data_IF_690177859421
#
_entry.id   IF_690177859421
#
_cell.length_a   1.000
_cell.length_b   1.000
_cell.length_c   1.000
_cell.angle_alpha   90.00
_cell.angle_beta   90.00
_cell.angle_gamma   90.00
#
_symmetry.space_group_name_H-M   'P 1'
#
loop_
_entity.id
_entity.type
_entity.pdbx_description
1 polymer ?
#
# COMPACT_ATOMS: atom_id res chain seq x y z
N UNK A 1 33.88 8.36 -84.39
CA UNK A 1 34.15 8.87 -83.27
C UNK A 1 32.92 10.24 -83.16
N UNK A 2 31.99 9.42 -82.31
CA UNK A 2 30.73 10.75 -81.84
C UNK A 2 30.77 11.20 -80.27
N UNK A 3 31.47 12.59 -80.21
CA UNK A 3 31.58 13.18 -79.05
C UNK A 3 30.13 13.78 -78.28
N UNK A 4 30.17 13.30 -77.57
CA UNK A 4 28.68 13.13 -76.82
C UNK A 4 29.66 14.31 -75.69
N UNK A 5 29.09 15.79 -75.82
CA UNK A 5 29.31 17.21 -74.97
C UNK A 5 28.08 16.84 -73.75
N UNK A 6 28.33 16.34 -72.98
CA UNK A 6 27.13 16.53 -71.86
C UNK A 6 27.54 18.06 -71.25
N UNK A 7 26.41 18.63 -71.24
CA UNK A 7 26.26 19.49 -70.35
C UNK A 7 25.91 19.18 -68.84
N UNK A 8 26.07 19.86 -67.65
CA UNK A 8 25.88 19.38 -66.39
C UNK A 8 24.95 20.53 -66.27
N UNK A 9 23.19 20.13 -65.96
CA UNK A 9 22.35 20.48 -65.61
C UNK A 9 22.77 21.12 -64.02
N UNK A 10 22.70 22.49 -63.83
CA UNK A 10 22.92 22.90 -62.03
C UNK A 10 21.60 23.32 -61.65
N UNK A 11 21.16 22.05 -61.15
CA UNK A 11 19.90 22.16 -60.12
C UNK A 11 20.61 23.00 -59.05
N UNK A 12 19.62 24.09 -59.11
CA UNK A 12 19.33 25.27 -57.83
C UNK A 12 18.27 24.81 -56.88
N UNK A 13 18.70 24.17 -55.87
CA UNK A 13 17.94 23.64 -54.74
C UNK A 13 17.62 24.91 -53.76
N UNK A 14 16.50 25.31 -54.28
CA UNK A 14 15.88 25.89 -53.11
C UNK A 14 16.59 26.72 -51.93
N UNK A 15 17.35 27.02 -51.42
CA UNK A 15 17.44 26.88 -49.94
C UNK A 15 16.66 27.45 -49.10
N UNK A 16 16.12 28.61 -49.44
CA UNK A 16 15.05 29.56 -48.38
C UNK A 16 13.99 28.50 -48.16
N UNK A 17 13.67 27.96 -48.44
CA UNK A 17 12.39 27.25 -48.05
C UNK A 17 12.46 26.09 -47.08
N UNK A 18 13.89 25.63 -46.33
CA UNK A 18 13.76 24.65 -45.63
C UNK A 18 14.23 25.78 -43.80
N UNK A 19 15.04 26.43 -44.03
CA UNK A 19 15.00 27.38 -42.94
C UNK A 19 13.76 27.86 -42.41
N UNK A 20 12.70 28.28 -42.88
CA UNK A 20 11.70 28.63 -42.30
C UNK A 20 10.85 27.42 -41.84
N UNK A 21 10.43 26.01 -42.22
CA UNK A 21 10.31 25.47 -41.59
C UNK A 21 10.88 24.34 -40.35
N UNK A 22 11.99 24.60 -40.58
CA UNK A 22 13.22 23.87 -39.13
C UNK A 22 13.31 24.82 -38.11
N UNK A 23 12.59 27.17 -38.04
CA UNK A 23 12.46 27.40 -37.52
C UNK A 23 10.86 27.42 -36.88
N UNK A 24 9.79 27.26 -37.52
CA UNK A 24 8.53 26.49 -36.43
C UNK A 24 8.54 25.41 -36.05
N UNK A 25 9.48 23.72 -36.57
CA UNK A 25 9.86 22.79 -35.59
C UNK A 25 10.25 23.29 -34.51
N UNK A 26 11.34 23.93 -34.28
CA UNK A 26 11.99 24.11 -33.12
C UNK A 26 11.20 24.80 -32.10
N UNK A 27 10.23 25.45 -32.62
CA UNK A 27 9.49 25.87 -31.95
C UNK A 27 8.09 25.66 -31.52
N UNK A 28 7.41 24.65 -32.43
CA UNK A 28 6.66 23.75 -31.68
C UNK A 28 6.97 22.45 -31.05
N UNK A 29 8.50 21.91 -31.07
CA UNK A 29 8.95 20.81 -30.02
C UNK A 29 9.48 21.87 -28.66
N UNK A 30 9.98 23.02 -28.46
CA UNK A 30 9.75 24.01 -27.43
C UNK A 30 8.36 23.78 -26.92
N UNK A 31 7.20 24.16 -27.70
CA UNK A 31 5.92 23.81 -26.58
C UNK A 31 5.65 22.48 -26.15
N UNK A 32 6.00 21.67 -26.68
CA UNK A 32 5.80 20.25 -26.25
C UNK A 32 6.33 19.75 -25.39
N UNK A 33 7.77 20.17 -25.09
CA UNK A 33 8.45 20.26 -24.17
C UNK A 33 8.08 20.79 -23.20
N UNK A 34 7.47 22.22 -23.23
CA UNK A 34 7.02 22.84 -21.67
C UNK A 34 5.72 21.99 -21.05
N UNK A 35 4.90 21.35 -22.24
CA UNK A 35 4.02 20.99 -21.47
C UNK A 35 4.74 19.75 -21.04
N UNK A 36 4.82 18.94 -21.56
CA UNK A 36 5.54 18.37 -21.13
C UNK A 36 6.33 17.80 -19.62
N UNK A 37 7.04 18.78 -19.23
CA UNK A 37 7.71 19.60 -18.26
C UNK A 37 6.49 19.38 -17.17
N UNK A 38 5.83 20.29 -17.35
CA UNK A 38 4.18 20.64 -16.98
C UNK A 38 3.96 19.27 -16.09
N UNK A 39 3.39 18.75 -17.08
CA UNK A 39 2.87 17.97 -16.96
C UNK A 39 3.33 16.55 -16.42
N UNK A 40 4.66 16.25 -16.12
CA UNK A 40 5.18 15.51 -15.34
C UNK A 40 5.30 15.68 -13.99
N UNK A 41 5.32 17.30 -13.54
CA UNK A 41 5.15 17.82 -12.39
C UNK A 41 3.60 17.03 -12.00
N UNK A 42 2.89 17.59 -12.81
CA UNK A 42 1.36 17.02 -12.09
C UNK A 42 1.68 15.36 -11.97
N UNK A 43 1.63 14.69 -12.77
CA UNK A 43 1.66 13.34 -12.29
C UNK A 43 2.45 12.93 -10.99
N UNK A 44 3.94 13.41 -10.71
CA UNK A 44 4.33 13.26 -10.14
C UNK A 44 3.36 13.45 -8.28
N UNK A 45 3.18 14.76 -8.58
CA UNK A 45 2.20 14.93 -7.37
C UNK A 45 1.42 13.85 -7.12
N UNK A 46 0.39 13.55 -7.95
CA UNK A 46 -0.57 12.46 -8.08
C UNK A 46 -0.17 11.13 -7.79
N UNK A 47 1.13 10.62 -8.21
CA UNK A 47 1.33 9.60 -8.05
C UNK A 47 1.76 9.55 -6.59
N UNK A 48 2.67 10.82 -5.94
CA UNK A 48 3.00 10.72 -4.57
C UNK A 48 2.05 10.65 -3.40
N UNK A 49 0.52 11.59 -4.41
CA UNK A 49 -0.57 11.69 -3.01
C UNK A 49 -1.48 9.94 -3.08
N UNK A 50 -1.43 9.01 -4.35
CA UNK A 50 -1.89 7.86 -4.24
C UNK A 50 -1.17 7.19 -3.49
N UNK A 51 0.23 7.04 -3.48
CA UNK A 51 1.05 6.33 -2.54
C UNK A 51 1.27 6.68 -0.88
N UNK A 52 0.85 8.06 -0.85
CA UNK A 52 0.40 8.52 0.61
C UNK A 52 -0.80 7.78 0.97
N UNK A 53 -1.67 7.48 0.31
CA UNK A 53 -2.94 7.11 0.35
C UNK A 53 -3.30 5.36 0.26
N UNK A 54 -2.18 5.18 -0.56
CA UNK A 54 -2.10 3.42 -0.38
C UNK A 54 -1.09 3.16 0.95
N UNK A 55 -0.40 4.16 1.41
CA UNK A 55 0.23 3.89 3.28
C UNK A 55 -0.97 3.74 3.83
N UNK A 56 -1.67 4.45 4.22
CA UNK A 56 -3.14 4.75 4.97
C UNK A 56 -3.88 3.26 5.14
N UNK A 57 -4.55 3.15 3.99
CA UNK A 57 -4.69 1.87 3.98
C UNK A 57 -3.96 1.04 4.04
N UNK A 58 -2.44 0.76 3.86
CA UNK A 58 -1.79 -0.37 4.43
C UNK A 58 -1.82 -0.42 5.71
N UNK A 59 -1.74 0.54 6.63
CA UNK A 59 -1.63 0.61 7.89
C UNK A 59 -2.96 -0.03 8.42
N UNK A 60 -4.23 0.56 7.98
CA UNK A 60 -5.70 0.26 8.27
C UNK A 60 -5.91 -1.82 8.21
N UNK A 61 -5.39 -1.93 6.99
CA UNK A 61 -5.08 -3.28 6.69
C UNK A 61 -4.89 -4.29 7.83
N UNK A 62 -3.26 -3.99 7.44
CA UNK A 62 -2.91 -4.05 9.10
C UNK A 62 -3.14 -4.24 10.50
N UNK A 63 -3.52 -3.48 10.51
CA UNK A 63 -4.36 -3.28 11.88
C UNK A 63 -5.51 -4.35 12.03
N UNK A 64 -6.42 -4.29 11.15
CA UNK A 64 -7.01 -5.34 11.21
C UNK A 64 -7.33 -6.85 10.70
N UNK A 65 -6.08 -6.70 10.34
CA UNK A 65 -5.46 -8.23 9.90
C UNK A 65 -4.71 -8.53 11.89
N UNK A 66 -3.95 -7.39 12.52
CA UNK A 66 -3.94 -7.97 13.84
C UNK A 66 -5.15 -8.35 14.66
N UNK A 67 -6.16 -7.38 15.00
CA UNK A 67 -7.12 -7.66 15.47
C UNK A 67 -7.88 -8.67 15.15
N UNK A 68 -7.99 -9.09 13.99
CA UNK A 68 -9.12 -10.52 13.50
C UNK A 68 -7.96 -11.86 14.02
N UNK A 69 -6.64 -11.66 14.17
CA UNK A 69 -5.45 -12.78 14.82
C UNK A 69 -5.95 -12.66 16.34
N UNK A 70 -5.99 -11.44 16.92
CA UNK A 70 -6.54 -11.54 18.58
C UNK A 70 -7.59 -12.23 18.90
N UNK A 71 -8.99 -11.58 18.24
CA UNK A 71 -9.96 -12.43 18.15
C UNK A 71 -9.92 -14.13 18.02
N UNK A 72 -9.22 -14.43 17.00
CA UNK A 72 -9.27 -16.21 16.65
C UNK A 72 -8.22 -16.46 18.06
N UNK A 73 -7.42 -16.26 18.54
CA UNK A 73 -6.42 -16.56 19.53
C UNK A 73 -7.06 -16.61 20.52
N UNK A 74 -8.16 -15.36 21.06
CA UNK A 74 -9.34 -15.63 22.44
C UNK A 74 -10.22 -16.44 21.78
N UNK A 75 -10.85 -16.87 20.88
CA UNK A 75 -12.00 -17.75 20.34
C UNK A 75 -11.13 -19.30 20.46
N UNK A 76 -9.89 -19.60 20.07
CA UNK A 76 -9.37 -20.59 20.15
C UNK A 76 -8.88 -21.05 21.64
N UNK A 77 -8.60 -20.31 22.32
CA UNK A 77 -8.61 -20.57 24.17
C UNK A 77 -9.70 -20.59 24.61
N UNK A 78 -11.07 -20.44 24.23
CA UNK A 78 -12.30 -20.47 24.57
C UNK A 78 -12.51 -21.81 24.28
N UNK A 79 -12.14 -22.08 23.35
CA UNK A 79 -12.82 -23.34 22.55
C UNK A 79 -12.21 -24.56 23.09
N UNK A 80 -10.64 -24.19 23.25
CA UNK A 80 -9.88 -24.73 24.41
C UNK A 80 -10.16 -25.34 25.95
N UNK A 81 -10.53 -24.25 26.10
CA UNK A 81 -11.59 -24.43 27.63
C UNK A 81 -12.74 -24.56 27.95
N UNK A 82 -13.71 -24.68 26.78
CA UNK A 82 -14.69 -25.68 26.77
C UNK A 82 -14.68 -26.66 26.48
N UNK A 83 -13.63 -27.26 25.77
CA UNK A 83 -13.19 -28.65 25.46
C UNK A 83 -12.70 -28.98 26.60
N UNK A 84 -12.00 -28.55 27.42
CA UNK A 84 -11.46 -28.75 28.86
C UNK A 84 -12.30 -29.02 29.49
N UNK A 85 -13.66 -28.32 29.76
CA UNK A 85 -14.29 -27.92 30.67
C UNK A 85 -15.45 -29.59 30.21
N UNK A 86 -15.87 -29.52 28.95
CA UNK A 86 -16.44 -30.71 28.58
C UNK A 86 -15.67 -32.00 28.88
N UNK A 87 -14.84 -32.24 28.95
CA UNK A 87 -13.78 -33.63 28.82
C UNK A 87 -13.68 -33.46 30.53
N UNK A 88 -13.64 -32.72 31.27
CA UNK A 88 -13.50 -32.77 32.78
C UNK A 88 -15.04 -33.33 33.08
N UNK A 89 -15.72 -32.54 32.68
CA UNK A 89 -17.38 -32.93 33.14
C UNK A 89 -17.88 -34.65 32.72
N UNK A 90 -17.11 -35.14 31.72
CA UNK A 90 -17.01 -36.20 31.47
C UNK A 90 -16.43 -37.70 32.21
N UNK A 91 -15.39 -36.67 32.85
CA UNK A 91 -14.63 -38.03 33.95
C UNK A 91 -14.75 -37.56 35.00
N UNK A 92 -16.13 -36.84 35.46
CA UNK A 92 -16.96 -36.67 37.24
C UNK A 92 -16.21 -35.53 37.22
N UNK A 93 -15.58 -34.37 37.02
CA UNK A 93 -15.00 -33.42 37.90
C UNK A 93 -16.46 -32.55 37.19
N UNK A 94 -17.26 -32.79 38.20
CA UNK A 94 -18.40 -31.67 38.58
C UNK A 94 -17.54 -30.12 38.83
N UNK A 95 -18.05 -28.87 38.30
CA UNK A 95 -17.35 -27.74 38.92
C UNK A 95 -18.40 -27.42 40.28
N UNK A 96 -17.25 -27.28 41.27
CA UNK A 96 -18.26 -27.19 42.33
C UNK A 96 -19.02 -25.59 42.73
N UNK A 97 -20.26 -25.33 42.64
CA UNK A 97 -20.89 -24.09 42.39
C UNK A 97 -20.23 -22.76 43.80
N UNK A 98 -19.98 -24.10 44.97
CA UNK A 98 -20.12 -23.59 46.42
C UNK A 98 -18.34 -23.48 46.90
N UNK A 99 -17.89 -22.70 46.28
CA UNK A 99 -17.03 -22.20 47.03
C UNK A 99 -17.17 -21.57 48.65
N UNK A 100 -17.07 -22.40 49.66
CA UNK A 100 -17.54 -22.40 50.95
C UNK A 100 -16.06 -22.37 51.61
N UNK A 101 -16.14 -20.85 51.72
CA UNK A 101 -14.82 -20.12 52.32
C UNK A 101 -15.05 -20.52 53.74
N UNK A 102 -14.20 -21.81 54.25
CA UNK A 102 -14.52 -21.49 56.14
C UNK A 102 -13.46 -20.24 56.35
N UNK A 103 -14.08 -19.74 57.11
CA UNK A 103 -14.32 -18.14 57.82
C UNK A 103 -13.25 -18.80 58.94
N UNK A 104 -12.19 -19.60 59.29
CA UNK A 104 -11.54 -19.91 60.02
C UNK A 104 -11.60 -18.67 61.30
N UNK A 105 -12.31 -18.55 62.30
CA UNK A 105 -13.05 -17.42 63.49
C UNK A 105 -11.48 -17.46 64.27
N UNK A 106 -11.11 -16.08 64.21
CA UNK A 106 -9.88 -15.92 64.69
C UNK A 106 -10.00 -15.14 66.06
N UNK A 107 -10.06 -16.12 66.88
CA UNK A 107 -10.04 -16.04 68.59
C UNK A 107 -8.71 -14.72 68.47
N UNK A 108 -9.12 -13.57 68.73
CA UNK A 108 -7.97 -12.77 68.83
C UNK A 108 -7.73 -12.71 70.57
N UNK A 109 -6.65 -13.07 71.31
CA UNK A 109 -6.71 -13.68 72.68
C UNK A 109 -6.47 -11.98 72.86
N UNK A 110 -7.11 -11.14 73.62
CA UNK A 110 -6.86 -10.19 74.39
C UNK A 110 -5.84 -10.37 75.31
N UNK A 111 -5.17 -9.80 75.05
CA UNK A 111 -4.04 -9.40 76.48
C UNK A 111 -4.32 -8.08 77.23
N UNK A 112 -3.45 -8.67 78.77
CA UNK A 112 -4.03 -7.63 79.88
C UNK A 112 -3.14 -6.73 79.85
#
# INVERSE_FOLDING_TARGET
MINFKRHPQRRNFNKGKLTIGVFGLRFALAIVFLVSVVGSVLFAVQIALASSRMASLNLEEKKLILEKKELEDKFVKGDSLLELATKAEERGFYKSDNIVYLESEKKVAKLP
#
